data_IF_843710021796
#
_entry.id   IF_843710021796
#
_cell.length_a   1.000
_cell.length_b   1.000
_cell.length_c   1.000
_cell.angle_alpha   90.00
_cell.angle_beta   90.00
_cell.angle_gamma   90.00
#
_symmetry.space_group_name_H-M   'P 1'
#
loop_
_entity.id
_entity.type
_entity.pdbx_description
1 polymer ?
#
# COMPACT_ATOMS: atom_id res chain seq x y z
N UNK A 1 3.12 2.30 -0.25
CA UNK A 1 3.84 3.68 -0.37
C UNK A 1 3.26 4.79 1.24
N UNK A 2 3.89 5.82 1.05
CA UNK A 2 3.14 6.77 1.68
C UNK A 2 3.07 8.27 0.84
N UNK A 3 2.98 9.26 1.59
CA UNK A 3 2.75 10.58 1.15
C UNK A 3 2.65 11.50 2.13
N UNK A 4 3.65 12.91 2.28
CA UNK A 4 3.72 13.75 2.89
C UNK A 4 2.90 14.84 2.56
N UNK A 5 1.93 15.32 3.43
CA UNK A 5 1.17 16.41 2.45
C UNK A 5 1.28 17.35 3.56
N UNK A 6 0.95 18.73 3.75
CA UNK A 6 1.12 20.10 3.95
C UNK A 6 -0.85 20.71 4.15
N UNK A 7 -1.21 20.41 5.15
CA UNK A 7 -2.34 21.35 4.83
C UNK A 7 -2.57 22.61 5.74
N UNK A 8 -3.10 23.71 5.61
CA UNK A 8 -3.87 24.67 5.86
C UNK A 8 -5.02 24.38 7.15
N UNK A 9 -5.21 25.43 8.46
CA UNK A 9 -6.49 24.87 9.25
C UNK A 9 -7.87 24.81 7.88
N UNK A 10 -8.21 23.66 8.36
CA UNK A 10 -9.60 23.39 7.27
C UNK A 10 -9.67 23.13 6.15
N UNK A 11 -7.82 23.05 5.66
CA UNK A 11 -7.65 22.44 4.35
C UNK A 11 -7.87 20.62 4.15
N UNK A 12 -8.59 20.16 3.22
CA UNK A 12 -8.85 18.98 2.60
C UNK A 12 -7.86 18.43 1.70
N UNK A 13 -7.17 17.56 1.36
CA UNK A 13 -6.78 16.90 -0.05
C UNK A 13 -6.95 15.16 -0.09
N UNK A 14 -7.13 14.86 -1.28
CA UNK A 14 -6.88 13.69 -1.95
C UNK A 14 -5.97 13.16 -2.59
N UNK A 15 -5.43 12.19 -1.80
CA UNK A 15 -4.01 11.74 -2.15
C UNK A 15 -4.01 10.32 -2.55
N UNK A 16 -3.07 10.52 -4.06
CA UNK A 16 -2.83 8.81 -4.67
C UNK A 16 -1.46 8.28 -4.38
N UNK A 17 -1.58 6.72 -3.63
CA UNK A 17 -0.29 6.69 -3.46
C UNK A 17 -0.34 4.80 -4.66
N UNK A 18 0.24 5.15 -5.92
CA UNK A 18 0.24 3.90 -6.53
C UNK A 18 0.94 2.66 -6.03
N UNK A 19 -0.10 1.85 -5.95
CA UNK A 19 0.39 -0.05 -5.66
C UNK A 19 0.89 -0.32 -7.53
N UNK A 20 2.06 -0.94 -6.97
CA UNK A 20 2.07 -1.59 -8.62
C UNK A 20 2.31 -2.81 -8.37
N UNK A 21 2.37 -4.01 -9.38
CA UNK A 21 2.94 -5.28 -9.34
C UNK A 21 3.63 -5.45 -8.24
N UNK A 22 4.84 -4.86 -8.61
CA UNK A 22 5.86 -5.32 -7.26
C UNK A 22 6.04 -4.74 -5.95
N UNK A 23 4.56 -4.18 -5.48
CA UNK A 23 4.01 -3.79 -4.12
C UNK A 23 3.68 -4.69 -3.75
N UNK A 24 3.17 -5.68 -4.13
CA UNK A 24 2.76 -7.33 -3.55
C UNK A 24 3.62 -8.26 -3.75
N UNK A 25 4.84 -8.21 -4.52
CA UNK A 25 5.82 -8.99 -4.47
C UNK A 25 6.51 -9.19 -3.48
N UNK A 26 7.30 -10.17 -3.66
CA UNK A 26 8.36 -11.21 -3.07
C UNK A 26 9.81 -11.42 -3.56
N UNK A 27 11.06 -11.55 -3.85
CA UNK A 27 11.99 -12.19 -4.40
C UNK A 27 11.85 -13.51 -4.00
N UNK A 28 11.61 -14.29 -5.37
CA UNK A 28 11.79 -15.90 -5.37
C UNK A 28 13.81 -15.96 -5.24
N UNK A 29 14.26 -16.70 -4.27
CA UNK A 29 15.30 -16.93 -4.63
C UNK A 29 16.00 -17.60 -5.15
N UNK A 30 15.02 -18.92 -5.66
CA UNK A 30 14.96 -20.09 -6.00
C UNK A 30 15.13 -19.80 -7.93
N UNK A 31 13.76 -19.18 -8.41
CA UNK A 31 13.74 -18.52 -9.88
C UNK A 31 14.72 -17.35 -9.82
N UNK A 32 15.08 -16.68 -9.02
CA UNK A 32 15.97 -15.44 -9.00
C UNK A 32 15.18 -14.78 -9.78
N UNK A 33 13.53 -14.20 -9.42
CA UNK A 33 12.64 -13.58 -9.66
C UNK A 33 12.08 -12.65 -9.12
N UNK A 34 11.07 -11.98 -9.12
CA UNK A 34 10.19 -11.00 -8.17
C UNK A 34 8.92 -11.98 -8.92
N UNK A 35 7.80 -12.28 -7.57
CA UNK A 35 7.08 -12.87 -8.02
C UNK A 35 5.74 -12.40 -6.71
N UNK A 36 4.48 -12.33 -7.39
CA UNK A 36 3.46 -11.57 -6.57
C UNK A 36 2.68 -13.50 -6.43
N UNK A 37 1.94 -13.82 -5.68
CA UNK A 37 1.03 -14.66 -5.43
C UNK A 37 -0.20 -14.24 -5.89
N UNK A 38 -0.76 -15.01 -6.37
CA UNK A 38 -2.30 -14.75 -6.75
C UNK A 38 -2.83 -15.07 -5.09
N UNK A 39 -4.31 -14.18 -4.99
CA UNK A 39 -5.10 -14.07 -4.01
C UNK A 39 -5.52 -12.68 -3.03
N UNK A 40 -5.82 -12.85 -1.93
CA UNK A 40 -6.61 -11.79 -1.07
C UNK A 40 -5.17 -10.98 -0.83
N UNK A 41 -4.98 -9.77 -0.66
CA UNK A 41 -4.07 -8.31 -0.06
C UNK A 41 -5.08 -7.68 0.76
N UNK A 42 -4.47 -7.34 1.83
CA UNK A 42 -5.03 -6.61 2.89
C UNK A 42 -4.67 -5.16 2.44
N UNK A 43 -4.81 -4.01 2.57
CA UNK A 43 -4.38 -2.68 1.81
C UNK A 43 -4.99 -2.24 3.25
N UNK A 44 -3.91 -1.58 4.37
CA UNK A 44 -4.28 -0.95 5.23
C UNK A 44 -3.97 0.50 5.14
N UNK A 45 -4.84 1.27 5.61
CA UNK A 45 -4.20 3.19 5.84
C UNK A 45 -4.19 3.38 7.22
N UNK A 46 -3.05 4.48 7.47
CA UNK A 46 -2.56 4.90 8.84
C UNK A 46 -2.08 5.93 8.67
N UNK A 47 -2.11 6.01 9.93
CA UNK A 47 -0.76 7.38 10.06
C UNK A 47 0.68 6.97 10.60
N UNK A 48 0.21 5.54 11.70
CA UNK A 48 1.58 5.02 11.77
C UNK A 48 1.29 3.76 11.53
N UNK A 49 2.33 2.65 11.44
CA UNK A 49 2.30 1.51 11.15
C UNK A 49 1.42 0.62 12.58
N UNK A 50 1.34 1.22 13.69
CA UNK A 50 0.39 1.18 14.61
C UNK A 50 -0.66 1.53 14.88
N UNK A 51 -1.31 2.47 13.98
CA UNK A 51 -2.04 2.76 13.92
C UNK A 51 -3.22 3.37 12.63
N UNK A 52 -4.11 2.01 12.21
CA UNK A 52 -4.34 2.01 11.13
C UNK A 52 -5.54 2.68 11.61
N UNK A 53 -6.68 2.96 10.59
CA UNK A 53 -7.69 3.62 10.34
C UNK A 53 -8.62 3.19 9.55
N UNK A 54 -8.05 2.47 8.52
CA UNK A 54 -8.85 2.03 7.08
C UNK A 54 -8.07 0.59 6.60
N UNK A 55 -9.25 -0.62 6.92
CA UNK A 55 -8.54 -1.64 5.42
C UNK A 55 -9.42 -1.99 4.25
N UNK A 56 -8.62 -2.23 3.17
CA UNK A 56 -9.41 -2.95 2.10
C UNK A 56 -9.12 -3.98 1.35
N UNK A 57 -9.77 -4.95 1.20
CA UNK A 57 -9.06 -6.48 0.09
C UNK A 57 -9.25 -6.30 -1.26
N UNK A 58 -7.85 -6.08 -1.84
CA UNK A 58 -7.74 -6.72 -3.15
C UNK A 58 -7.24 -8.01 -3.54
N UNK A 59 -7.98 -8.67 -4.72
CA UNK A 59 -8.10 -9.95 -5.41
C UNK A 59 -7.09 -9.55 -6.54
N UNK A 60 -6.22 -10.46 -6.64
CA UNK A 60 -5.04 -10.25 -7.53
C UNK A 60 -4.96 -12.09 -7.98
#
# INVERSE_FOLDING_TARGET
>A
GFARVELAPGERRTVTVPLDGRSFAYFDVAGKRWQADAGRYAVEIGRTAARLMLEESLFS
#
